data_IF_477378316186
#
_entry.id   IF_477378316186
#
_cell.length_a   1.000
_cell.length_b   1.000
_cell.length_c   1.000
_cell.angle_alpha   90.00
_cell.angle_beta   90.00
_cell.angle_gamma   90.00
#
_symmetry.space_group_name_H-M   'P 1'
#
loop_
_entity.id
_entity.type
_entity.pdbx_description
1 polymer ?
#
# COMPACT_ATOMS: atom_id res chain seq x y z
N UNK A 1 12.05 10.11 -1.31
CA UNK A 1 12.33 8.69 -1.41
C UNK A 1 11.83 7.92 -1.02
N UNK A 2 11.82 7.10 -1.75
CA UNK A 2 10.67 5.85 -2.10
C UNK A 2 11.94 4.61 -0.97
N UNK A 3 10.97 4.22 -0.03
CA UNK A 3 11.18 3.47 1.49
C UNK A 3 11.03 2.22 0.61
N UNK A 4 10.36 1.81 -0.21
CA UNK A 4 10.12 0.43 -0.47
C UNK A 4 9.19 0.09 -2.15
N UNK A 5 9.45 -1.05 -2.36
CA UNK A 5 8.29 -0.78 -3.53
C UNK A 5 7.47 -1.86 -3.44
N UNK A 6 6.11 -1.67 -3.38
CA UNK A 6 4.95 -2.83 -3.23
C UNK A 6 4.82 -4.01 -3.98
N UNK A 7 4.89 -4.92 -3.36
CA UNK A 7 5.15 -6.17 -3.99
C UNK A 7 3.79 -7.00 -3.94
N UNK A 8 2.92 -6.62 -3.05
CA UNK A 8 1.60 -7.66 -3.05
C UNK A 8 0.40 -6.60 -2.04
N UNK A 9 -0.73 -7.01 -2.19
CA UNK A 9 -1.81 -5.85 -1.66
C UNK A 9 -3.29 -7.08 -1.29
N UNK A 10 -3.48 -7.44 -0.10
CA UNK A 10 -4.71 -8.24 0.29
C UNK A 10 -6.31 -7.03 -0.33
N UNK A 11 -7.38 -7.84 -0.42
CA UNK A 11 -8.38 -7.22 -0.47
C UNK A 11 -8.75 -7.03 1.40
N UNK A 12 -9.75 -6.11 1.54
CA UNK A 12 -10.34 -5.29 2.83
C UNK A 12 -10.87 -6.97 3.19
N UNK A 13 -10.40 -6.70 5.05
CA UNK A 13 -11.12 -7.38 5.79
C UNK A 13 -11.85 -6.70 7.15
N UNK A 14 -13.08 -6.71 7.55
CA UNK A 14 -13.70 -6.33 8.24
C UNK A 14 -13.45 -6.87 9.55
N UNK A 15 -13.29 -6.64 10.54
CA UNK A 15 -13.23 -7.38 11.98
C UNK A 15 -13.85 -6.57 13.15
N UNK A 16 -14.51 -7.24 14.08
CA UNK A 16 -14.94 -6.95 15.28
C UNK A 16 -14.03 -6.30 15.97
N UNK A 17 -14.22 -5.15 16.66
CA UNK A 17 -13.63 -4.74 17.82
C UNK A 17 -13.58 -5.63 18.78
N UNK A 18 -12.30 -6.49 19.83
CA UNK A 18 -11.97 -7.16 20.38
C UNK A 18 -11.47 -6.38 21.62
N UNK A 19 -12.62 -6.76 22.67
CA UNK A 19 -11.92 -6.21 24.02
C UNK A 19 -13.01 -4.52 24.56
N UNK A 20 -13.20 -3.92 23.78
CA UNK A 20 -14.26 -2.47 23.54
C UNK A 20 -15.50 -2.70 23.20
N UNK A 21 -16.17 -1.82 23.35
CA UNK A 21 -17.40 -1.18 22.15
C UNK A 21 -16.73 -0.23 21.97
N UNK A 22 -16.17 -0.45 20.26
CA UNK A 22 -16.14 0.01 19.64
C UNK A 22 -16.43 -0.37 17.92
N UNK A 23 -16.55 0.93 17.01
CA UNK A 23 -16.79 0.41 15.45
C UNK A 23 -15.58 -0.59 15.24
N UNK A 24 -16.02 -1.69 14.07
CA UNK A 24 -15.42 -2.42 13.29
C UNK A 24 -14.21 -1.84 12.95
N UNK A 25 -12.76 -2.87 12.99
CA UNK A 25 -11.93 -2.30 12.06
C UNK A 25 -11.52 -2.98 10.80
N UNK A 26 -10.83 -1.98 9.89
CA UNK A 26 -10.18 -2.58 8.39
C UNK A 26 -9.49 -3.26 8.26
N UNK A 27 -9.22 -4.43 7.92
CA UNK A 27 -7.38 -4.58 8.07
C UNK A 27 -7.07 -4.94 6.77
N UNK A 28 -6.14 -5.03 6.33
CA UNK A 28 -5.30 -5.35 5.09
C UNK A 28 -4.08 -6.04 5.30
N UNK A 29 -3.42 -6.33 4.33
CA UNK A 29 -1.96 -6.36 4.53
C UNK A 29 -1.19 -6.37 3.04
N UNK A 30 -0.30 -5.60 3.46
CA UNK A 30 1.26 -5.59 2.35
C UNK A 30 2.25 -6.01 1.92
N UNK A 31 2.49 -6.99 0.94
CA UNK A 31 4.01 -6.77 0.91
C UNK A 31 4.88 -5.62 0.01
N UNK A 32 6.47 -5.76 0.42
CA UNK A 32 6.94 -4.67 -0.35
C UNK A 32 8.85 -5.27 -0.16
N UNK A 33 9.64 -5.14 -1.25
CA UNK A 33 10.71 -5.12 -0.96
C UNK A 33 11.31 -3.51 -0.05
N UNK A 34 12.57 -3.65 0.51
CA UNK A 34 13.08 -2.87 0.94
C UNK A 34 14.73 -2.46 1.17
N UNK A 35 15.39 -1.53 0.74
CA UNK A 35 16.51 -1.66 0.94
C UNK A 35 17.31 -0.92 2.04
N UNK A 36 16.38 -0.60 3.05
CA UNK A 36 16.78 -0.16 4.07
C UNK A 36 16.83 -1.32 5.28
N UNK A 37 17.43 -1.00 6.92
CA UNK A 37 17.08 -1.77 7.99
C UNK A 37 15.89 -2.06 8.22
N UNK A 38 15.36 -3.13 8.71
CA UNK A 38 14.12 -3.20 9.76
C UNK A 38 13.74 -2.52 10.45
N UNK A 39 14.84 -1.54 11.20
CA UNK A 39 14.42 -1.12 12.43
C UNK A 39 13.98 0.48 11.99
N UNK A 40 15.02 0.72 10.69
CA UNK A 40 14.98 2.85 10.10
C UNK A 40 13.02 2.06 9.23
N UNK A 41 12.99 1.18 8.66
CA UNK A 41 11.63 0.63 8.18
C UNK A 41 10.68 1.00 9.48
N UNK A 42 10.93 0.07 10.54
CA UNK A 42 9.74 0.33 11.86
C UNK A 42 9.70 2.15 12.06
N UNK A 43 10.79 2.44 12.04
CA UNK A 43 10.21 4.46 12.18
C UNK A 43 10.01 5.07 11.33
N UNK A 44 10.38 4.55 10.18
CA UNK A 44 9.31 5.24 9.00
C UNK A 44 7.50 5.16 9.07
N UNK A 45 6.96 3.85 9.61
CA UNK A 45 6.25 3.20 9.52
C UNK A 45 5.42 3.86 11.06
N UNK A 46 6.19 4.26 12.04
CA UNK A 46 6.01 4.69 13.52
C UNK A 46 5.14 6.64 12.93
N UNK A 47 6.49 7.55 12.21
CA UNK A 47 6.36 8.61 11.42
C UNK A 47 5.52 8.80 10.67
N UNK A 48 4.58 7.65 9.61
CA UNK A 48 3.17 7.78 8.81
C UNK A 48 2.54 7.23 9.75
N UNK A 49 2.14 6.34 10.95
CA UNK A 49 0.93 6.69 12.34
C UNK A 49 0.62 8.20 12.46
N UNK A 50 2.13 8.82 13.01
CA UNK A 50 2.07 9.95 13.65
C UNK A 50 1.56 10.90 12.70
N UNK A 51 1.44 11.32 11.42
CA UNK A 51 1.26 12.02 10.52
C UNK A 51 -0.17 11.58 10.32
N UNK A 52 -0.68 10.42 10.20
CA UNK A 52 -1.96 10.26 10.27
C UNK A 52 -2.85 10.48 11.25
N UNK A 53 -2.27 11.37 12.52
CA UNK A 53 -3.03 11.36 13.80
C UNK A 53 -2.75 10.58 15.16
N UNK A 54 -2.08 9.30 14.89
CA UNK A 54 -1.79 8.93 15.68
C UNK A 54 -1.04 9.22 16.86
N UNK A 55 -1.37 9.60 18.41
CA UNK A 55 -0.71 10.41 19.20
C UNK A 55 -0.77 9.09 20.10
N UNK A 56 0.62 8.63 20.66
CA UNK A 56 0.92 7.41 21.55
C UNK A 56 0.99 7.50 22.85
N UNK A 57 0.76 9.25 23.30
CA UNK A 57 0.63 9.89 24.52
C UNK A 57 -0.88 9.22 24.95
N UNK A 58 -2.03 9.41 24.65
CA UNK A 58 -3.16 8.86 24.67
C UNK A 58 -3.68 7.59 25.33
N UNK A 59 -2.19 6.52 25.28
CA UNK A 59 -2.64 5.20 25.33
C UNK A 59 -3.07 4.53 26.40
N UNK A 60 -3.26 5.17 27.45
CA UNK A 60 -4.09 5.34 29.19
C UNK A 60 -5.07 4.99 28.53
N UNK A 61 -5.91 4.91 27.60
CA UNK A 61 -7.61 4.79 27.33
C UNK A 61 -7.71 4.07 25.75
N UNK A 62 -8.18 2.89 26.10
CA UNK A 62 -8.60 2.18 24.95
C UNK A 62 -9.72 2.94 24.01
N UNK A 63 -8.30 3.85 23.26
CA UNK A 63 -9.14 4.62 22.11
C UNK A 63 -9.17 4.27 20.73
N UNK A 64 -9.79 3.82 20.06
CA UNK A 64 -10.13 3.79 18.55
C UNK A 64 -8.88 4.12 18.01
N UNK A 65 -8.32 3.53 17.29
CA UNK A 65 -6.90 4.03 16.57
C UNK A 65 -7.00 4.04 14.98
N UNK A 66 -6.85 5.06 14.73
CA UNK A 66 -6.83 5.70 13.04
C UNK A 66 -6.39 4.66 12.10
N UNK A 67 -5.41 4.49 12.99
CA UNK A 67 -4.55 3.44 12.45
C UNK A 67 -3.25 2.78 12.91
N UNK A 68 -2.99 1.38 12.58
CA UNK A 68 -1.94 0.29 13.13
C UNK A 68 -1.42 -0.14 12.21
N UNK A 69 -0.17 0.12 12.44
CA UNK A 69 1.02 -0.68 11.33
C UNK A 69 2.49 -1.65 12.08
N UNK A 70 1.71 -2.68 11.91
CA UNK A 70 2.67 -3.54 12.01
C UNK A 70 3.70 -4.19 11.23
N UNK A 71 4.75 -4.21 11.54
CA UNK A 71 5.78 -5.63 10.71
C UNK A 71 5.85 -7.24 10.91
N UNK A 72 4.58 -8.00 10.31
CA UNK A 72 4.32 -8.92 10.34
C UNK A 72 6.02 -9.64 10.16
N UNK A 73 6.53 -9.94 9.21
CA UNK A 73 7.51 -11.11 8.64
C UNK A 73 8.40 -10.00 7.50
N UNK A 74 9.65 -10.58 8.06
CA UNK A 74 10.53 -10.14 6.72
C UNK A 74 11.44 -11.63 6.38
N UNK A 75 11.08 -11.67 5.25
CA UNK A 75 11.68 -13.53 4.78
C UNK A 75 11.78 -14.42 6.04
N UNK A 76 13.02 -14.90 6.49
CA UNK A 76 13.03 -15.57 7.31
C UNK A 76 14.17 -15.48 8.13
N UNK A 77 14.18 -13.66 8.66
CA UNK A 77 14.72 -12.48 9.98
C UNK A 77 13.79 -13.42 11.19
N UNK A 78 14.42 -13.40 12.02
CA UNK A 78 14.50 -13.24 13.60
C UNK A 78 14.83 -12.41 13.98
N UNK A 79 14.30 -11.30 14.88
CA UNK A 79 14.33 -10.30 15.71
C UNK A 79 13.69 -10.19 16.89
N UNK A 80 14.26 -10.01 18.26
CA UNK A 80 13.80 -9.76 19.16
C UNK A 80 14.25 -9.02 20.12
N UNK A 81 14.25 -7.53 19.80
CA UNK A 81 14.39 -6.80 20.47
C UNK A 81 13.45 -5.97 20.90
N UNK A 82 13.33 -5.21 22.19
CA UNK A 82 12.63 -4.04 22.64
C UNK A 82 11.89 -2.99 22.08
N UNK A 83 12.22 -2.73 20.85
CA UNK A 83 11.74 -1.91 19.47
C UNK A 83 11.13 -2.47 18.15
N UNK A 84 11.35 -3.65 17.86
CA UNK A 84 10.97 -4.43 17.00
C UNK A 84 10.83 -5.69 17.14
N UNK A 85 9.86 -6.40 16.83
CA UNK A 85 9.65 -8.02 16.49
C UNK A 85 9.25 -8.62 15.66
N UNK A 86 10.04 -9.74 15.07
CA UNK A 86 10.12 -10.35 14.02
C UNK A 86 10.18 -11.82 14.01
N UNK A 87 9.02 -12.57 13.61
CA UNK A 87 7.81 -12.07 13.63
C UNK A 87 7.04 -11.78 14.34
N UNK A 88 6.24 -11.34 13.74
CA UNK A 88 5.50 -9.97 14.58
C UNK A 88 4.85 -11.31 15.73
N UNK A 89 4.64 -11.50 17.61
CA UNK A 89 4.50 -12.42 17.94
C UNK A 89 2.89 -12.88 18.21
N UNK A 90 1.83 -11.78 17.65
CA UNK A 90 0.54 -12.14 17.92
C UNK A 90 0.11 -12.67 16.50
N UNK A 91 0.80 -12.69 15.51
CA UNK A 91 0.23 -12.67 13.79
C UNK A 91 -0.52 -14.15 13.80
N UNK A 92 0.33 -14.90 14.37
CA UNK A 92 -0.69 -16.69 14.25
C UNK A 92 -1.59 -16.72 15.67
N UNK A 93 -1.94 -15.58 16.35
CA UNK A 93 -3.43 -16.06 16.92
C UNK A 93 -4.17 -15.01 16.47
N UNK A 94 -4.08 -14.56 15.09
CA UNK A 94 -5.19 -13.00 15.15
C UNK A 94 -5.58 -13.39 13.45
N UNK A 95 -6.77 -14.13 13.39
CA UNK A 95 -7.56 -14.25 11.92
C UNK A 95 -7.94 -13.15 11.31
N UNK A 96 -7.83 -11.95 11.59
CA UNK A 96 -7.76 -10.73 10.97
C UNK A 96 -6.33 -10.10 10.51
N UNK A 97 -4.96 -10.71 10.67
CA UNK A 97 -4.24 -10.62 10.25
C UNK A 97 -3.66 -11.81 9.25
N UNK A 98 -3.95 -13.32 9.14
CA UNK A 98 -3.47 -14.52 8.84
C UNK A 98 -4.03 -14.46 7.47
N UNK A 99 -5.25 -13.89 7.43
CA UNK A 99 -6.57 -14.40 6.78
C UNK A 99 -5.88 -13.08 5.34
N UNK A 100 -5.49 -12.50 5.46
CA UNK A 100 -5.22 -11.04 4.01
C UNK A 100 -3.50 -11.40 3.95
N UNK A 101 -2.62 -11.88 5.10
CA UNK A 101 -1.55 -12.51 4.81
C UNK A 101 -1.19 -13.76 3.77
N UNK A 102 -2.19 -14.66 4.07
CA UNK A 102 -2.24 -16.18 3.63
C UNK A 102 -2.61 -15.56 1.64
N UNK A 103 -3.51 -14.52 1.43
CA UNK A 103 -4.16 -14.13 0.32
C UNK A 103 -2.89 -13.17 -0.69
N UNK A 104 -2.13 -12.91 0.25
CA UNK A 104 -0.98 -12.52 -0.39
C UNK A 104 0.20 -12.98 -1.13
N UNK A 105 0.44 -14.44 -0.19
CA UNK A 105 1.33 -15.95 -0.13
C UNK A 105 0.81 -16.91 0.74
N UNK A 106 0.33 -18.00 0.54
CA UNK A 106 0.18 -19.11 0.41
C UNK A 106 0.89 -19.43 1.68
N UNK A 107 2.43 -19.87 0.69
CA UNK A 107 3.00 -20.69 0.86
C UNK A 107 4.62 -19.86 1.58
N UNK A 108 4.23 -18.98 2.05
CA UNK A 108 5.28 -18.15 3.71
C UNK A 108 5.11 -19.23 4.10
N UNK A 109 6.31 -19.25 4.78
CA UNK A 109 7.41 -20.28 5.67
C UNK A 109 7.04 -19.14 7.18
N UNK A 110 6.73 -19.93 7.76
CA UNK A 110 6.95 -19.00 9.27
C UNK A 110 8.20 -19.05 10.08
N UNK A 111 9.38 -18.13 10.30
CA UNK A 111 10.95 -18.14 10.37
C UNK A 111 11.23 -19.27 11.49
N UNK A 112 9.97 -19.44 12.41
CA UNK A 112 10.82 -19.82 13.59
C UNK A 112 9.76 -21.16 13.65
N UNK A 113 8.86 -21.72 12.96
CA UNK A 113 8.16 -22.56 13.37
C UNK A 113 8.10 -23.41 12.46
N UNK A 114 9.07 -23.22 10.94
CA UNK A 114 9.07 -23.86 9.87
C UNK A 114 8.12 -24.52 9.13
N UNK A 115 6.86 -23.93 9.89
CA UNK A 115 5.52 -24.49 8.76
C UNK A 115 5.19 -23.42 8.22
N UNK A 116 4.52 -24.06 7.19
CA UNK A 116 3.50 -22.47 6.08
C UNK A 116 2.19 -22.00 6.71
N UNK A 117 2.61 -20.71 6.62
CA UNK A 117 1.01 -19.88 7.18
C UNK A 117 -0.19 -20.58 7.03
N UNK A 118 -0.22 -21.15 5.62
CA UNK A 118 -1.51 -21.77 5.29
C UNK A 118 -1.92 -23.16 6.54
N UNK A 119 -0.75 -23.72 6.33
CA UNK A 119 -1.06 -25.50 7.79
C UNK A 119 -1.12 -24.53 9.36
N UNK A 120 -0.63 -23.38 9.39
CA UNK A 120 -0.94 -23.03 10.85
C UNK A 120 -2.39 -22.35 10.71
N UNK A 121 -2.72 -21.81 9.65
CA UNK A 121 -3.99 -21.11 9.21
C UNK A 121 -5.15 -22.47 9.24
N UNK A 122 -4.27 -23.42 8.90
CA UNK A 122 -5.83 -24.54 8.52
C UNK A 122 -6.01 -25.03 10.15
N UNK A 123 -5.48 -25.15 10.97
CA UNK A 123 -5.31 -25.22 12.83
C UNK A 123 -6.36 -24.45 13.61
N UNK A 124 -6.17 -22.70 13.32
CA UNK A 124 -7.02 -21.58 13.60
C UNK A 124 -8.32 -21.77 14.27
N UNK A 125 -8.55 -21.23 15.46
CA UNK A 125 -9.59 -21.34 15.76
C UNK A 125 -10.94 -20.65 15.01
N UNK A 126 -11.94 -20.81 14.50
CA UNK A 126 -12.77 -20.56 13.68
C UNK A 126 -13.89 -19.23 14.41
N UNK A 127 -13.95 -19.08 15.73
CA UNK A 127 -14.55 -18.09 16.62
C UNK A 127 -14.36 -16.91 16.10
N UNK A 128 -13.18 -16.30 15.58
CA UNK A 128 -12.75 -14.72 15.45
C UNK A 128 -13.84 -14.35 13.71
N UNK A 129 -14.69 -13.78 14.20
CA UNK A 129 -15.41 -13.09 12.74
C UNK A 129 -14.56 -12.52 12.16
N UNK A 130 -14.75 -12.68 10.84
CA UNK A 130 -13.85 -11.85 9.91
C UNK A 130 -14.68 -11.85 8.45
N UNK A 131 -15.09 -10.63 7.74
CA UNK A 131 -15.64 -10.74 6.71
C UNK A 131 -14.88 -9.98 5.30
N UNK A 132 -14.04 -10.36 4.32
CA UNK A 132 -13.56 -10.37 3.24
C UNK A 132 -14.93 -8.99 2.63
N UNK A 133 -14.26 -7.89 1.85
CA UNK A 133 -15.06 -6.57 1.83
C UNK A 133 -14.69 -6.46 -0.01
N UNK A 134 -15.74 -6.93 -0.58
CA UNK A 134 -15.78 -5.92 -2.22
C UNK A 134 -15.12 -4.47 -2.58
N UNK A 135 -14.33 -4.29 -1.45
CA UNK A 135 -13.60 -2.82 -1.63
C UNK A 135 -12.51 -2.67 -2.89
N UNK A 136 -12.55 -2.25 -3.83
CA UNK A 136 -11.34 -1.93 -4.47
C UNK A 136 -10.68 -0.98 -4.19
N UNK A 137 -9.32 -1.22 -3.53
CA UNK A 137 -8.32 -0.02 -3.10
C UNK A 137 -7.46 0.41 -4.28
N UNK A 138 -7.71 1.80 -4.76
CA UNK A 138 -7.15 2.12 -5.52
C UNK A 138 -5.50 1.54 -5.41
N UNK A 139 -4.99 0.03 -5.96
CA UNK A 139 -4.25 -0.09 -5.67
C UNK A 139 -2.30 0.47 -6.64
N UNK A 140 -1.88 1.63 -5.74
CA UNK A 140 -0.81 2.03 -6.87
C UNK A 140 0.10 1.06 -7.87
N UNK A 141 -0.34 -0.30 -7.25
CA UNK A 141 0.28 -1.29 -8.63
C UNK A 141 -0.35 -0.94 -9.53
N UNK A 142 -1.35 -0.85 -10.04
CA UNK A 142 -2.66 -0.75 -11.18
C UNK A 142 -1.93 0.55 -11.58
N UNK A 143 -0.88 1.33 -11.19
CA UNK A 143 -0.60 3.01 -11.68
C UNK A 143 1.20 1.86 -12.10
N UNK A 144 1.51 0.88 -11.52
CA UNK A 144 2.93 0.26 -11.98
C UNK A 144 2.68 -0.64 -13.12
N UNK A 145 1.85 -0.70 -13.75
CA UNK A 145 1.22 -1.49 -15.13
C UNK A 145 1.52 -0.60 -15.97
N UNK A 146 2.00 0.65 -16.11
CA UNK A 146 2.24 1.27 -16.63
C UNK A 146 3.70 0.92 -17.48
N UNK A 147 4.20 0.47 -16.62
CA UNK A 147 5.66 -0.35 -17.11
C UNK A 147 5.41 -1.51 -18.24
N UNK A 148 4.41 -1.61 -18.50
CA UNK A 148 3.73 -2.48 -19.36
C UNK A 148 3.50 -2.39 -20.91
N UNK A 149 3.78 -0.65 -20.67
CA UNK A 149 3.09 0.09 -22.39
C UNK A 149 4.16 0.56 -22.66
N UNK A 150 4.37 0.04 -23.86
CA UNK A 150 5.45 0.83 -24.45
C UNK A 150 5.47 2.41 -25.09
N UNK A 151 3.72 2.57 -24.55
CA UNK A 151 3.47 3.79 -25.25
C UNK A 151 2.56 4.10 -24.32
N UNK A 152 2.63 5.64 -23.76
CA UNK A 152 1.51 5.97 -22.29
C UNK A 152 0.65 7.43 -23.05
N UNK A 153 0.07 7.94 -23.84
CA UNK A 153 -1.06 9.20 -23.99
C UNK A 153 -1.68 9.88 -23.39
N UNK A 154 -0.87 10.95 -23.22
CA UNK A 154 -1.84 12.26 -21.89
C UNK A 154 -2.46 12.96 -22.47
N UNK A 155 -3.75 13.27 -22.70
CA UNK A 155 -5.01 14.18 -23.61
C UNK A 155 -5.64 15.15 -22.28
N UNK A 156 -5.80 16.13 -22.14
CA UNK A 156 -6.50 16.77 -21.89
C UNK A 156 -6.54 18.09 -22.37
N UNK A 157 -7.63 19.23 -21.50
CA UNK A 157 -7.50 20.21 -21.94
C UNK A 157 -6.33 21.24 -21.81
N UNK A 158 -6.68 23.15 -22.04
CA UNK A 158 -5.03 23.72 -22.05
C UNK A 158 -5.63 23.82 -20.48
N UNK A 159 -4.21 23.59 -19.54
CA UNK A 159 -4.35 24.51 -18.43
C UNK A 159 -4.12 22.88 -17.28
N UNK A 160 -4.47 22.20 -18.29
CA UNK A 160 -5.00 21.05 -17.34
C UNK A 160 -3.87 19.61 -16.26
N UNK A 161 -2.83 20.62 -16.67
CA UNK A 161 -1.66 20.05 -15.97
C UNK A 161 -0.96 18.87 -16.54
N UNK A 162 -1.30 18.62 -17.93
CA UNK A 162 -0.72 17.69 -18.48
C UNK A 162 0.81 17.44 -18.56
N UNK A 163 1.56 18.61 -18.25
CA UNK A 163 2.68 18.76 -18.88
C UNK A 163 3.45 18.21 -17.38
N UNK A 164 2.41 18.79 -16.70
CA UNK A 164 3.05 18.27 -15.09
C UNK A 164 3.06 16.81 -14.76
N UNK A 165 2.13 16.38 -14.96
CA UNK A 165 1.56 14.86 -14.88
C UNK A 165 2.70 14.07 -15.69
N UNK A 166 2.72 14.35 -16.91
CA UNK A 166 3.95 13.70 -17.72
C UNK A 166 5.55 13.84 -17.40
N UNK A 167 5.61 14.54 -16.93
CA UNK A 167 6.83 14.71 -15.88
C UNK A 167 7.17 13.77 -15.09
N UNK A 168 5.85 14.20 -14.05
CA UNK A 168 6.07 13.43 -12.91
C UNK A 168 5.87 11.88 -13.29
N UNK A 169 5.39 11.32 -14.15
CA UNK A 169 5.28 10.10 -14.21
C UNK A 169 6.64 9.69 -15.24
N UNK A 170 7.35 10.53 -15.85
CA UNK A 170 8.67 9.99 -16.64
C UNK A 170 10.03 10.08 -15.34
N UNK A 171 9.71 10.67 -14.41
CA UNK A 171 10.54 10.74 -13.48
C UNK A 171 10.41 9.60 -12.51
N UNK A 172 8.58 9.46 -12.41
CA UNK A 172 8.64 8.38 -11.33
C UNK A 172 9.25 6.76 -11.66
N UNK A 173 8.61 6.89 -13.15
CA UNK A 173 8.77 5.22 -14.09
C UNK A 173 9.91 5.49 -14.68
N UNK A 174 11.12 6.48 -14.52
CA UNK A 174 12.47 6.27 -15.02
C UNK A 174 11.83 5.89 -16.50
N UNK A 175 10.82 7.13 -17.15
CA UNK A 175 10.24 6.93 -19.32
C UNK A 175 10.88 7.56 -19.73
N UNK A 176 11.21 7.71 -20.73
CA UNK A 176 11.59 8.64 -21.78
C UNK A 176 10.18 9.54 -21.59
N UNK A 177 10.41 10.68 -21.80
CA UNK A 177 9.40 11.74 -22.37
C UNK A 177 9.06 12.51 -23.54
N UNK A 178 8.13 12.38 -23.84
CA UNK A 178 8.14 13.48 -25.30
C UNK A 178 6.50 14.37 -24.68
N UNK A 179 6.91 15.64 -25.05
CA UNK A 179 6.24 16.83 -25.10
C UNK A 179 5.40 16.85 -26.30
N UNK A 180 4.22 17.36 -26.60
CA UNK A 180 3.63 17.83 -27.81
C UNK A 180 5.09 19.49 -27.45
N UNK A 181 5.17 19.65 -29.12
CA UNK A 181 5.92 20.68 -29.68
C UNK A 181 4.90 21.68 -30.45
N UNK A 182 4.55 22.37 -29.64
CA UNK A 182 3.50 23.53 -30.05
C UNK A 182 3.84 24.85 -30.90
N UNK A 183 5.63 24.53 -31.48
CA UNK A 183 6.25 25.75 -32.11
C UNK A 183 6.00 24.99 -33.24
N UNK A 184 5.98 23.64 -33.42
CA UNK A 184 6.61 23.28 -34.88
C UNK A 184 5.09 22.29 -35.62
N UNK A 185 3.78 22.90 -34.85
CA UNK A 185 2.66 22.10 -34.93
C UNK A 185 1.97 23.17 -36.63
N UNK A 186 2.09 22.65 -37.92
CA UNK A 186 1.85 23.24 -39.26
C UNK A 186 0.15 23.53 -38.80
N UNK A 187 -0.53 22.66 -38.32
CA UNK A 187 -2.22 23.15 -37.83
C UNK A 187 -2.41 23.59 -36.92
N UNK A 188 -2.20 23.87 -36.00
CA UNK A 188 -2.12 25.07 -34.50
C UNK A 188 -2.67 26.37 -34.75
N UNK A 189 -1.74 26.88 -35.87
CA UNK A 189 -2.37 28.48 -36.29
C UNK A 189 -3.51 28.28 -36.97
N UNK A 190 -4.05 27.28 -37.80
CA UNK A 190 -5.49 27.15 -38.31
C UNK A 190 -6.25 27.10 -37.85
N UNK A 191 -6.44 26.24 -36.52
CA UNK A 191 -7.00 25.75 -35.52
C UNK A 191 -7.49 27.33 -34.65
N UNK A 192 -6.20 28.22 -34.10
CA UNK A 192 -6.61 29.45 -33.78
C UNK A 192 -7.42 30.17 -34.47
N UNK A 193 -6.77 30.28 -35.76
CA UNK A 193 -7.90 31.10 -37.02
C UNK A 193 -9.35 30.81 -37.60
N UNK A 194 -9.78 29.58 -36.78
CA UNK A 194 -11.03 28.58 -37.55
C UNK A 194 -11.83 29.34 -35.72
N UNK A 195 -11.38 30.25 -34.80
CA UNK A 195 -12.34 30.35 -33.96
C UNK A 195 -12.99 29.17 -33.46
N UNK A 196 -12.38 28.40 -33.24
CA UNK A 196 -12.89 26.55 -32.24
C UNK A 196 -12.58 26.78 -31.16
N UNK A 197 -12.73 27.63 -30.47
CA UNK A 197 -12.07 27.87 -29.01
C UNK A 197 -13.16 29.07 -28.68
N UNK A 198 -14.55 28.86 -28.80
CA UNK A 198 -15.41 29.18 -28.06
C UNK A 198 -16.31 28.45 -27.33
N UNK A 199 -15.97 28.10 -25.99
CA UNK A 199 -16.55 27.32 -24.76
C UNK A 199 -16.19 28.76 -23.77
#
# INVERSE_FOLDING_TARGET
SRIASLTGISCIYQSESIGFDGGDFYNICTSFFSNISPHLVMQQLLEIEKTLGRNRSDEAKYISRIIDIDILLIEDLVIDSEELKVPHPEMCNRRFVMEPLIEIDPNLIHPVSKVSLKEIYEEFDQNQKIQKKDLILNNPRNLLSIRNYNYIAIEGNIGSGKTSLSKQISADFNTKLMLERYIDNPFLAKFYELSLIHI
#
